data_IF_281155981846
#
_entry.id   IF_281155981846
#
_cell.length_a   1.000
_cell.length_b   1.000
_cell.length_c   1.000
_cell.angle_alpha   90.00
_cell.angle_beta   90.00
_cell.angle_gamma   90.00
#
_symmetry.space_group_name_H-M   'P 1'
#
loop_
_entity.id
_entity.type
_entity.pdbx_description
1 polymer ?
#
# COMPACT_ATOMS: atom_id res chain seq x y z
N UNK A 1 12.71 -8.00 1.29
CA UNK A 1 12.69 -7.88 2.76
C UNK A 1 13.78 -8.58 3.29
N UNK A 2 12.85 -10.02 3.33
CA UNK A 2 13.64 -10.98 3.98
C UNK A 2 14.80 -11.02 2.97
N UNK A 3 15.47 -11.27 1.75
CA UNK A 3 16.49 -11.46 1.49
C UNK A 3 17.41 -10.34 1.68
N UNK A 4 17.22 -9.24 2.03
CA UNK A 4 17.83 -7.74 2.21
C UNK A 4 18.48 -7.91 4.13
N UNK A 5 17.76 -8.22 4.86
CA UNK A 5 17.68 -8.56 6.06
C UNK A 5 18.91 -10.19 6.18
N UNK A 6 18.66 -10.74 5.23
CA UNK A 6 20.01 -12.01 5.13
C UNK A 6 20.95 -11.55 5.08
N UNK A 7 20.88 -10.35 4.06
CA UNK A 7 22.48 -10.08 3.28
C UNK A 7 22.94 -8.90 4.35
N UNK A 8 21.91 -8.19 5.25
CA UNK A 8 22.64 -7.14 6.39
C UNK A 8 23.21 -8.23 7.69
N UNK A 9 22.35 -9.39 8.00
CA UNK A 9 23.15 -10.25 8.87
C UNK A 9 24.79 -10.88 8.36
N UNK A 10 24.64 -11.51 7.10
CA UNK A 10 25.74 -11.91 6.84
C UNK A 10 26.69 -10.62 6.56
N UNK A 11 27.00 -9.62 6.34
CA UNK A 11 27.73 -8.41 6.57
C UNK A 11 28.01 -8.17 7.95
N UNK A 12 27.16 -7.98 9.02
CA UNK A 12 27.56 -7.85 10.03
C UNK A 12 28.70 -8.92 10.55
N UNK A 13 28.70 -10.23 10.10
CA UNK A 13 29.08 -11.18 10.22
C UNK A 13 30.28 -11.39 9.68
N UNK A 14 30.73 -10.69 9.09
CA UNK A 14 31.96 -10.49 7.78
C UNK A 14 32.54 -9.44 8.60
N UNK A 15 31.91 -8.61 8.79
CA UNK A 15 32.43 -7.25 9.64
C UNK A 15 32.77 -7.62 10.77
N UNK A 16 32.71 -8.87 11.83
CA UNK A 16 32.75 -9.29 13.57
C UNK A 16 34.13 -9.87 12.81
N UNK A 17 34.42 -10.73 11.93
CA UNK A 17 35.80 -11.71 11.04
C UNK A 17 36.69 -10.15 11.39
N UNK A 18 36.15 -9.25 10.31
CA UNK A 18 37.56 -7.81 10.31
C UNK A 18 37.91 -7.58 11.33
N UNK A 19 36.76 -7.09 13.00
CA UNK A 19 36.94 -7.16 13.89
C UNK A 19 38.34 -7.71 14.59
N UNK A 20 39.28 -7.84 14.41
CA UNK A 20 40.57 -8.81 15.52
C UNK A 20 40.89 -7.67 16.57
N UNK A 21 41.05 -6.29 16.73
CA UNK A 21 41.48 -5.55 17.65
C UNK A 21 40.27 -6.13 18.48
N UNK A 22 40.79 -5.83 20.16
CA UNK A 22 40.11 -5.31 21.64
C UNK A 22 39.74 -4.20 21.33
N UNK A 23 38.48 -4.19 21.71
CA UNK A 23 37.26 -3.06 21.97
C UNK A 23 38.14 -1.66 22.80
N UNK A 24 38.37 -0.44 22.42
CA UNK A 24 39.08 0.40 22.70
C UNK A 24 38.38 0.75 24.27
N UNK A 25 39.29 1.19 25.47
CA UNK A 25 38.35 2.01 26.43
C UNK A 25 36.74 3.25 26.11
N UNK A 26 36.25 2.67 27.03
CA UNK A 26 35.13 4.07 26.67
C UNK A 26 35.54 5.44 27.42
N UNK A 27 36.21 6.23 27.08
CA UNK A 27 36.15 7.44 27.02
C UNK A 27 35.47 8.64 26.36
N UNK A 28 34.89 9.84 27.40
CA UNK A 28 33.93 10.45 26.26
C UNK A 28 34.72 11.97 26.27
N UNK A 29 35.12 13.02 25.32
CA UNK A 29 35.54 13.64 25.61
C UNK A 29 34.76 14.93 24.71
N UNK A 30 34.67 15.75 25.71
CA UNK A 30 34.21 17.36 25.30
C UNK A 30 34.73 17.89 24.35
N UNK A 31 34.42 18.16 23.13
CA UNK A 31 35.17 18.77 22.14
C UNK A 31 34.92 20.41 21.59
N UNK A 32 33.68 20.80 22.49
CA UNK A 32 32.59 21.95 21.91
C UNK A 32 33.52 22.92 21.83
N UNK A 33 34.50 22.77 22.14
CA UNK A 33 35.48 24.54 21.88
C UNK A 33 35.88 24.57 19.99
N UNK A 34 36.08 23.23 20.34
CA UNK A 34 36.89 22.94 18.91
C UNK A 34 35.74 23.36 18.09
N UNK A 35 34.64 22.68 18.60
CA UNK A 35 33.81 22.76 17.41
C UNK A 35 32.76 23.96 17.25
N UNK A 36 33.46 24.99 18.34
CA UNK A 36 32.87 26.23 17.60
C UNK A 36 32.90 26.97 16.67
N UNK A 37 34.00 26.92 16.05
CA UNK A 37 34.53 27.53 14.70
C UNK A 37 34.01 26.83 13.55
N UNK A 38 33.76 25.14 13.90
CA UNK A 38 32.82 24.13 12.52
C UNK A 38 31.99 25.56 11.75
N UNK A 39 31.55 25.64 10.45
CA UNK A 39 30.38 25.65 9.55
C UNK A 39 29.68 24.87 9.56
N UNK A 40 29.26 24.21 10.93
CA UNK A 40 28.30 23.29 10.69
C UNK A 40 27.09 23.82 11.42
N UNK A 41 25.37 23.87 10.96
CA UNK A 41 24.04 24.37 11.19
C UNK A 41 23.54 24.06 11.94
N UNK A 42 23.88 22.09 12.02
CA UNK A 42 23.82 21.61 13.50
C UNK A 42 24.04 22.03 14.86
N UNK A 43 25.45 21.80 14.47
CA UNK A 43 26.67 22.33 15.94
C UNK A 43 26.28 23.75 16.35
N UNK A 44 25.56 24.56 15.45
CA UNK A 44 25.40 26.25 15.68
C UNK A 44 23.90 25.72 16.58
N UNK A 45 23.56 25.29 16.00
CA UNK A 45 22.19 25.46 16.41
C UNK A 45 21.91 24.81 17.90
N UNK A 46 22.78 23.57 18.22
CA UNK A 46 22.80 22.86 19.26
C UNK A 46 23.72 23.85 20.47
N UNK A 47 24.58 24.65 20.24
CA UNK A 47 25.24 25.72 20.71
C UNK A 47 24.44 26.98 21.18
N UNK A 48 23.68 27.26 20.31
CA UNK A 48 22.61 28.38 20.81
C UNK A 48 22.13 28.39 21.79
N UNK A 49 21.77 26.92 21.73
CA UNK A 49 20.48 26.02 22.41
C UNK A 49 21.06 25.47 24.28
N UNK A 50 22.82 26.20 23.96
CA UNK A 50 23.53 25.65 25.32
C UNK A 50 23.77 24.27 25.70
N UNK A 51 23.38 23.43 24.15
CA UNK A 51 24.12 22.12 24.08
C UNK A 51 25.64 21.81 24.46
N UNK A 52 26.39 20.34 24.05
CA UNK A 52 27.51 20.34 23.94
C UNK A 52 27.75 19.46 22.73
N UNK A 53 29.41 19.69 22.54
CA UNK A 53 29.65 18.74 21.70
C UNK A 53 30.76 17.55 22.11
N UNK A 54 29.82 15.89 22.09
CA UNK A 54 30.95 14.92 22.67
C UNK A 54 31.38 13.67 21.64
N UNK A 55 32.71 13.68 22.16
CA UNK A 55 33.44 12.83 21.27
C UNK A 55 33.40 11.37 21.77
N UNK A 56 33.77 10.45 21.02
CA UNK A 56 33.93 8.60 21.11
C UNK A 56 34.85 8.19 20.48
N UNK A 57 36.08 7.92 21.20
CA UNK A 57 36.59 7.27 19.79
C UNK A 57 36.96 5.81 19.92
N UNK A 58 36.66 4.87 18.43
CA UNK A 58 36.29 3.59 18.88
C UNK A 58 37.50 3.36 17.89
N UNK A 59 38.47 2.44 18.50
CA UNK A 59 39.97 1.66 17.77
C UNK A 59 39.72 0.76 17.14
N UNK A 60 40.69 0.81 16.04
CA UNK A 60 39.74 -0.35 14.61
C UNK A 60 38.90 -0.08 13.91
N UNK A 61 38.24 0.75 13.85
CA UNK A 61 37.06 1.55 13.30
C UNK A 61 37.07 1.69 12.00
N UNK A 62 38.12 2.47 11.54
CA UNK A 62 38.27 3.17 10.63
C UNK A 62 37.66 2.19 9.40
N UNK A 63 37.31 3.08 8.41
CA UNK A 63 36.46 2.69 6.96
C UNK A 63 35.06 1.35 7.34
N UNK A 64 34.98 1.40 8.73
CA UNK A 64 34.05 0.50 9.24
C UNK A 64 32.72 0.71 9.50
N UNK A 65 32.13 1.89 9.72
CA UNK A 65 31.25 2.97 9.93
C UNK A 65 30.91 3.06 8.83
N UNK A 66 31.68 3.43 7.72
CA UNK A 66 30.90 3.84 6.25
C UNK A 66 30.65 2.61 5.39
N UNK A 67 30.65 1.29 5.98
CA UNK A 67 30.85 0.22 5.15
C UNK A 67 29.34 -0.45 4.95
N UNK A 68 28.68 -0.44 3.94
CA UNK A 68 27.09 -0.40 3.76
C UNK A 68 26.59 -2.06 3.84
N UNK A 69 26.00 -2.31 4.49
CA UNK A 69 25.27 -3.54 5.09
C UNK A 69 24.38 -4.47 4.14
N UNK A 70 23.28 -2.92 3.63
CA UNK A 70 22.85 -3.50 2.95
C UNK A 70 22.24 -2.29 1.51
N UNK A 71 22.18 -1.68 0.46
CA UNK A 71 21.72 -0.81 -0.15
C UNK A 71 21.34 0.60 0.56
N UNK A 72 22.00 1.43 0.44
CA UNK A 72 21.77 2.62 1.50
C UNK A 72 22.07 3.16 2.88
N UNK A 73 22.25 1.63 3.37
CA UNK A 73 22.36 1.59 4.88
C UNK A 73 23.94 1.35 5.73
N UNK A 74 24.30 1.66 6.19
CA UNK A 74 25.90 1.25 6.64
C UNK A 74 25.54 1.19 7.85
N UNK A 75 26.80 0.93 9.00
CA UNK A 75 27.03 0.27 9.86
C UNK A 75 26.81 1.81 10.90
N UNK A 76 27.30 2.95 10.24
CA UNK A 76 26.41 3.99 10.87
C UNK A 76 25.30 4.47 11.13
N UNK A 77 24.68 3.50 10.30
CA UNK A 77 23.25 3.93 10.32
C UNK A 77 22.69 3.07 11.27
N UNK A 78 22.75 1.62 11.18
CA UNK A 78 22.88 0.93 12.58
C UNK A 78 22.42 1.63 13.92
N UNK A 79 24.46 2.50 14.06
CA UNK A 79 24.43 2.74 15.32
C UNK A 79 23.75 4.07 15.70
N UNK A 80 23.57 5.17 14.30
CA UNK A 80 22.22 6.02 14.55
C UNK A 80 21.08 5.85 14.64
N UNK A 81 20.42 4.95 14.27
CA UNK A 81 19.37 4.21 14.70
C UNK A 81 19.18 4.24 16.16
N UNK A 82 20.21 3.02 16.80
CA UNK A 82 19.96 3.26 18.06
C UNK A 82 19.90 4.18 18.92
N UNK A 83 21.49 5.59 18.10
CA UNK A 83 20.87 6.58 19.37
C UNK A 83 20.08 7.38 19.32
N UNK A 84 19.43 7.66 18.11
CA UNK A 84 18.08 8.42 17.93
C UNK A 84 16.53 7.24 18.76
N UNK A 85 17.09 5.99 18.56
CA UNK A 85 15.78 5.62 19.47
C UNK A 85 15.69 5.85 21.03
N UNK A 86 16.91 5.48 21.38
CA UNK A 86 17.50 5.21 22.92
C UNK A 86 17.73 6.29 23.45
N UNK A 87 18.52 6.90 23.36
CA UNK A 87 18.96 8.78 23.48
C UNK A 87 18.35 9.94 23.24
N UNK A 88 17.26 9.98 21.97
CA UNK A 88 16.66 10.90 21.37
C UNK A 88 17.10 11.48 20.84
N UNK A 89 18.40 11.64 20.56
CA UNK A 89 18.91 12.52 19.93
C UNK A 89 18.61 12.49 18.19
N UNK A 90 18.96 14.16 17.31
CA UNK A 90 18.50 14.07 16.24
C UNK A 90 19.56 13.08 15.30
N UNK A 91 20.80 12.50 15.94
CA UNK A 91 21.70 11.63 14.82
C UNK A 91 22.90 11.72 15.86
N UNK A 92 23.75 10.67 14.88
CA UNK A 92 25.49 10.99 15.67
C UNK A 92 25.75 11.20 13.79
N UNK A 93 27.23 11.85 14.20
CA UNK A 93 28.42 11.94 12.84
C UNK A 93 29.51 11.15 13.31
N UNK A 94 29.95 10.45 12.34
CA UNK A 94 31.29 9.57 12.57
C UNK A 94 32.39 9.91 11.06
N UNK A 95 33.80 10.06 11.33
CA UNK A 95 34.74 9.33 11.07
C UNK A 95 34.21 9.29 9.53
N UNK A 96 33.88 8.08 8.83
CA UNK A 96 33.83 7.44 7.70
C UNK A 96 32.90 8.30 6.72
N UNK A 97 31.91 9.35 7.70
CA UNK A 97 30.96 10.34 6.87
C UNK A 97 32.16 11.28 5.59
N UNK A 98 32.92 11.53 6.39
CA UNK A 98 34.05 12.47 5.46
C UNK A 98 35.01 11.86 4.93
N UNK A 99 35.47 12.30 3.58
CA UNK A 99 36.67 11.83 3.02
C UNK A 99 38.12 12.61 3.69
N UNK A 100 38.99 12.02 3.79
CA UNK A 100 39.97 12.95 4.30
C UNK A 100 41.18 13.99 3.26
N UNK A 101 40.27 13.85 2.27
CA UNK A 101 40.39 14.80 0.91
C UNK A 101 39.98 15.62 0.44
N UNK A 102 38.67 15.38 0.88
CA UNK A 102 37.65 16.48 0.06
C UNK A 102 36.89 16.64 1.69
N UNK A 103 36.76 17.14 2.50
CA UNK A 103 35.59 17.48 3.64
C UNK A 103 34.39 18.32 3.26
N UNK A 104 33.19 17.71 2.62
CA UNK A 104 32.54 18.57 1.70
C UNK A 104 31.03 18.51 2.98
N UNK A 105 31.06 17.38 4.02
CA UNK A 105 29.71 17.37 4.36
C UNK A 105 29.77 17.98 5.98
N UNK A 106 29.02 17.94 6.47
CA UNK A 106 28.65 18.99 7.55
C UNK A 106 29.55 19.91 8.14
N UNK A 107 30.23 20.90 7.17
CA UNK A 107 31.03 22.01 7.48
C UNK A 107 32.43 21.76 8.31
N UNK A 108 32.44 20.79 8.53
CA UNK A 108 33.89 20.27 9.34
C UNK A 108 35.34 21.08 8.03
N UNK A 109 36.16 21.67 8.47
CA UNK A 109 37.20 21.76 7.09
C UNK A 109 38.59 20.98 8.15
N UNK A 110 39.77 20.05 7.06
CA UNK A 110 40.87 19.58 7.46
C UNK A 110 41.20 20.06 9.05
N UNK A 111 41.46 21.23 9.38
CA UNK A 111 41.77 21.84 10.46
C UNK A 111 41.13 21.36 11.78
N UNK A 112 39.88 21.56 11.69
CA UNK A 112 39.15 20.82 13.05
C UNK A 112 39.22 19.70 13.13
N UNK A 113 39.54 19.08 11.68
CA UNK A 113 39.67 17.46 12.05
C UNK A 113 40.71 17.01 12.37
N UNK A 114 42.16 18.04 12.23
CA UNK A 114 43.29 17.57 13.02
C UNK A 114 43.17 17.74 14.06
N UNK A 115 42.71 19.08 14.81
CA UNK A 115 42.25 19.52 16.02
C UNK A 115 41.42 18.52 16.90
N UNK A 116 40.45 18.02 16.12
CA UNK A 116 39.48 16.42 16.84
C UNK A 116 40.28 15.37 17.23
N UNK A 117 40.90 15.20 15.80
CA UNK A 117 41.72 13.89 15.74
C UNK A 117 42.87 13.70 16.96
N UNK A 118 43.25 14.52 17.12
CA UNK A 118 44.26 14.91 18.33
C UNK A 118 43.62 14.78 19.75
N UNK A 119 42.78 15.93 19.89
CA UNK A 119 41.82 15.66 21.11
C UNK A 119 41.24 14.08 21.33
N UNK A 120 40.70 13.63 20.73
CA UNK A 120 40.16 12.47 20.73
C UNK A 120 41.48 11.24 20.89
N UNK A 121 42.74 11.53 20.18
CA UNK A 121 43.86 10.35 20.27
C UNK A 121 43.59 9.51 19.44
N UNK A 122 43.05 10.20 18.27
CA UNK A 122 42.78 9.28 17.14
C UNK A 122 43.80 8.34 16.24
N UNK A 123 44.29 7.69 16.35
CA UNK A 123 45.42 7.14 15.08
C UNK A 123 44.63 6.81 13.75
N UNK A 124 45.74 6.37 12.56
CA UNK A 124 44.56 6.15 11.22
C UNK A 124 43.65 4.77 11.20
N UNK A 125 44.26 3.92 12.02
CA UNK A 125 43.59 2.70 12.31
C UNK A 125 42.04 3.04 12.79
N UNK A 126 41.86 4.14 13.43
CA UNK A 126 40.93 4.44 14.45
C UNK A 126 39.48 5.14 13.88
N UNK A 127 38.54 4.99 14.29
CA UNK A 127 37.31 6.21 13.97
C UNK A 127 36.87 6.56 15.45
N UNK A 128 36.13 7.64 14.85
CA UNK A 128 35.51 8.35 15.75
C UNK A 128 33.96 9.02 15.69
N UNK A 129 33.29 9.08 16.73
CA UNK A 129 31.72 9.49 16.58
C UNK A 129 31.63 10.46 17.40
N UNK A 130 31.12 11.40 16.95
CA UNK A 130 30.42 13.37 17.42
C UNK A 130 28.78 12.84 17.49
N UNK A 131 28.75 13.61 18.56
CA UNK A 131 27.16 14.15 19.08
C UNK A 131 27.02 15.26 19.42
N UNK A 132 26.51 16.14 18.96
CA UNK A 132 25.72 17.47 18.84
C UNK A 132 24.36 17.20 20.06
N UNK A 133 24.22 17.51 20.66
CA UNK A 133 22.90 17.67 21.88
C UNK A 133 23.02 18.04 23.49
N UNK A 134 22.04 18.70 24.14
CA UNK A 134 22.06 18.69 25.69
C UNK A 134 23.41 17.14 26.24
N UNK A 135 24.43 17.97 26.90
CA UNK A 135 25.18 16.96 27.37
C UNK A 135 24.31 15.41 28.19
N UNK A 136 23.47 15.66 28.73
CA UNK A 136 22.86 14.31 29.65
C UNK A 136 22.24 13.43 28.13
N UNK A 137 21.49 13.85 26.90
CA UNK A 137 21.12 13.08 25.99
C UNK A 137 22.63 12.72 24.95
N UNK A 138 23.53 13.38 24.59
CA UNK A 138 24.81 13.40 23.83
C UNK A 138 25.96 11.90 24.64
N UNK A 139 25.54 12.23 26.39
CA UNK A 139 26.61 10.96 26.60
C UNK A 139 26.12 9.87 27.03
N UNK A 140 24.64 9.56 26.89
CA UNK A 140 23.22 8.59 26.90
C UNK A 140 23.42 8.40 25.35
N UNK A 141 23.74 8.72 24.26
CA UNK A 141 23.76 8.19 22.90
C UNK A 141 25.09 7.42 22.41
N UNK A 142 26.35 8.54 23.45
CA UNK A 142 27.33 7.94 23.06
C UNK A 142 27.75 6.55 23.57
N UNK A 143 26.69 6.12 24.87
CA UNK A 143 27.01 5.16 25.75
C UNK A 143 26.11 3.89 24.72
N UNK A 144 25.36 4.22 24.24
CA UNK A 144 23.93 3.18 23.60
C UNK A 144 24.84 2.53 22.43
N UNK A 145 25.48 3.79 21.39
CA UNK A 145 26.64 3.63 20.37
C UNK A 145 27.68 2.60 20.83
N UNK A 146 28.34 3.01 21.77
CA UNK A 146 29.39 1.95 22.19
C UNK A 146 29.15 0.59 22.75
N UNK A 147 27.84 0.78 23.41
CA UNK A 147 27.35 -1.42 24.15
C UNK A 147 26.88 -1.68 22.76
N UNK A 148 26.59 -0.58 21.07
CA UNK A 148 26.48 -1.19 20.27
C UNK A 148 27.15 -2.11 19.98
N UNK A 149 28.21 -1.35 19.91
CA UNK A 149 29.61 -1.40 19.31
C UNK A 149 30.85 -2.88 19.61
N UNK A 150 29.92 -3.11 20.98
CA UNK A 150 30.64 -4.56 21.82
C UNK A 150 30.03 -5.23 21.04
N UNK A 151 28.71 -4.97 20.81
CA UNK A 151 27.24 -6.61 19.89
C UNK A 151 28.13 -6.80 18.86
N UNK A 152 28.78 -6.02 18.08
CA UNK A 152 29.36 -5.65 16.70
C UNK A 152 30.99 -7.22 16.86
N UNK A 153 31.33 -6.80 17.83
CA UNK A 153 32.46 -8.12 18.05
C UNK A 153 31.54 -9.69 18.30
N UNK A 154 29.96 -9.73 18.89
CA UNK A 154 29.64 -10.76 19.10
C UNK A 154 29.04 -11.59 17.73
N UNK A 155 28.56 -10.44 17.55
CA UNK A 155 27.65 -10.63 15.98
C UNK A 155 26.17 -9.88 15.74
N UNK A 156 25.27 -10.92 15.79
CA UNK A 156 24.26 -9.96 15.18
C UNK A 156 23.35 -9.98 15.98
N UNK A 157 23.15 -8.65 16.92
CA UNK A 157 22.11 -8.28 17.72
C UNK A 157 20.71 -8.98 17.53
N UNK A 158 19.89 -9.60 18.50
CA UNK A 158 18.75 -10.08 18.49
C UNK A 158 18.06 -8.36 18.68
N UNK A 159 17.36 -8.13 18.02
CA UNK A 159 16.36 -6.70 18.05
C UNK A 159 14.98 -6.80 17.41
N UNK A 160 14.24 -5.91 17.44
CA UNK A 160 13.13 -5.71 17.27
C UNK A 160 13.28 -4.63 15.78
N UNK A 161 13.46 -4.75 14.61
CA UNK A 161 12.93 -3.95 13.80
C UNK A 161 11.89 -3.45 13.28
N UNK A 162 11.83 -2.22 12.44
CA UNK A 162 10.76 -2.14 11.27
C UNK A 162 11.13 -2.21 9.71
N UNK A 163 10.42 -2.25 9.31
CA UNK A 163 10.12 -2.80 7.65
C UNK A 163 10.05 -1.10 7.72
N UNK A 164 11.20 -0.73 6.02
CA UNK A 164 11.23 0.58 5.33
C UNK A 164 10.23 0.18 4.11
N UNK A 165 9.79 1.08 3.42
CA UNK A 165 9.30 1.39 1.92
C UNK A 165 9.99 0.52 1.17
N UNK A 166 11.54 0.53 1.10
CA UNK A 166 12.40 0.29 0.27
C UNK A 166 12.53 -1.42 0.55
N UNK A 167 12.16 -1.74 1.18
CA UNK A 167 12.29 -3.29 1.83
C UNK A 167 13.48 -3.91 2.51
N UNK A 168 14.09 -2.84 3.19
CA UNK A 168 15.19 -2.52 4.08
C UNK A 168 14.64 -2.45 5.18
N UNK A 169 15.48 -2.73 6.71
CA UNK A 169 15.08 -3.05 8.01
C UNK A 169 15.49 -1.39 9.02
N UNK A 170 14.70 -1.36 9.85
CA UNK A 170 15.23 0.27 10.54
C UNK A 170 15.42 -0.36 12.53
N UNK A 171 16.22 -0.28 13.26
CA UNK A 171 15.98 -0.72 14.90
C UNK A 171 14.92 -0.05 15.05
N UNK A 172 14.11 -0.72 15.93
CA UNK A 172 12.76 -0.19 16.48
C UNK A 172 13.19 -0.12 17.56
N UNK A 173 13.31 -1.24 18.24
CA UNK A 173 13.73 -1.54 20.24
C UNK A 173 14.88 -2.91 20.53
N UNK A 174 14.68 -2.78 21.47
CA UNK A 174 15.58 -4.01 22.21
C UNK A 174 14.49 -4.91 22.10
N UNK A 175 14.68 -6.37 22.22
CA UNK A 175 14.17 -7.72 22.19
C UNK A 175 12.97 -7.36 23.57
N UNK A 176 11.72 -7.86 23.52
CA UNK A 176 11.22 -7.59 24.28
C UNK A 176 11.31 -8.93 25.49
N UNK A 177 11.30 -8.84 27.07
CA UNK A 177 11.33 -9.74 27.76
C UNK A 177 10.40 -10.96 27.47
N UNK A 178 10.06 -11.86 27.82
CA UNK A 178 9.23 -13.26 27.67
C UNK A 178 7.87 -13.12 28.70
N UNK A 179 6.72 -13.02 27.97
CA UNK A 179 5.72 -12.81 28.68
C UNK A 179 5.31 -13.57 29.19
N UNK A 180 5.33 -13.15 30.80
CA UNK A 180 4.51 -13.48 31.82
C UNK A 180 2.95 -14.04 31.85
N UNK A 181 2.65 -15.41 31.73
CA UNK A 181 1.11 -15.44 31.39
C UNK A 181 0.53 -15.96 32.65
N UNK A 182 -0.86 -15.64 33.45
CA UNK A 182 -1.16 -16.35 34.52
C UNK A 182 -2.65 -16.53 33.89
N UNK A 183 -3.35 -17.87 34.25
CA UNK A 183 -4.68 -17.82 33.96
C UNK A 183 -5.60 -16.92 34.32
N UNK A 184 -6.29 -16.15 33.42
CA UNK A 184 -7.32 -15.29 33.62
C UNK A 184 -8.49 -16.11 34.53
N UNK A 185 -8.71 -15.64 35.63
CA UNK A 185 -9.66 -16.23 36.62
C UNK A 185 -10.86 -16.04 36.35
N UNK A 186 -10.88 -14.45 35.96
CA UNK A 186 -12.23 -14.06 35.36
C UNK A 186 -13.34 -14.64 34.47
N UNK A 187 -12.37 -15.09 33.67
CA UNK A 187 -12.99 -16.23 32.70
C UNK A 187 -13.30 -17.39 32.62
N UNK A 188 -14.39 -18.27 32.83
CA UNK A 188 -14.55 -19.35 33.21
C UNK A 188 -14.17 -20.02 32.22
N UNK A 189 -13.85 -21.78 32.43
CA UNK A 189 -13.18 -22.93 31.57
C UNK A 189 -14.07 -22.88 30.22
N UNK A 190 -13.37 -22.70 29.32
CA UNK A 190 -14.32 -22.79 28.29
C UNK A 190 -14.20 -23.80 27.67
N UNK A 191 -15.05 -25.43 27.18
CA UNK A 191 -14.71 -26.68 26.41
C UNK A 191 -15.39 -26.44 25.04
N UNK A 192 -15.30 -26.24 24.10
CA UNK A 192 -16.03 -26.36 23.08
C UNK A 192 -16.05 -27.36 22.31
N UNK A 193 -17.44 -27.54 21.80
CA UNK A 193 -17.79 -28.67 21.16
C UNK A 193 -17.86 -28.11 19.48
N UNK A 194 -17.06 -29.09 18.69
CA UNK A 194 -16.54 -28.47 17.47
C UNK A 194 -17.65 -29.86 16.34
N UNK A 195 -18.24 -30.47 16.91
CA UNK A 195 -18.93 -31.39 16.16
C UNK A 195 -19.47 -31.09 14.90
N UNK A 196 -20.77 -29.39 15.30
CA UNK A 196 -21.13 -28.98 14.45
C UNK A 196 -20.42 -27.78 14.04
N UNK A 197 -18.99 -27.55 13.68
CA UNK A 197 -18.48 -26.84 12.91
C UNK A 197 -18.07 -27.41 11.19
N UNK A 198 -18.75 -26.16 10.57
CA UNK A 198 -18.75 -26.63 8.91
C UNK A 198 -17.64 -25.78 8.82
N UNK A 199 -16.46 -26.88 8.24
CA UNK A 199 -15.12 -25.68 7.62
C UNK A 199 -15.94 -25.11 6.30
N UNK A 200 -15.84 -23.79 6.12
CA UNK A 200 -15.75 -23.06 5.07
C UNK A 200 -14.95 -23.13 4.15
N UNK A 201 -15.95 -23.03 2.76
CA UNK A 201 -14.83 -23.12 1.61
C UNK A 201 -13.43 -22.46 1.27
N UNK A 202 -12.45 -23.08 1.14
CA UNK A 202 -11.46 -21.83 0.64
C UNK A 202 -11.59 -20.91 -0.49
N UNK A 203 -11.09 -19.74 -0.66
CA UNK A 203 -10.83 -18.92 -1.89
C UNK A 203 -10.17 -19.37 -2.80
N UNK A 204 -9.66 -20.36 -2.92
CA UNK A 204 -8.96 -21.53 -4.20
C UNK A 204 -10.38 -22.21 -4.06
N UNK A 205 -10.59 -23.19 -3.94
CA UNK A 205 -11.80 -23.91 -3.88
C UNK A 205 -13.23 -23.20 -4.56
N UNK A 206 -13.53 -22.06 -3.75
CA UNK A 206 -14.58 -21.25 -4.66
C UNK A 206 -14.00 -20.68 -6.09
N UNK A 207 -13.21 -19.89 -6.49
CA UNK A 207 -12.75 -19.58 -7.64
C UNK A 207 -12.89 -20.74 -8.77
N UNK A 208 -12.42 -22.03 -8.07
CA UNK A 208 -12.53 -23.53 -8.90
C UNK A 208 -14.05 -23.48 -9.32
N UNK A 209 -14.88 -23.57 -8.26
CA UNK A 209 -16.31 -23.94 -8.78
C UNK A 209 -17.23 -23.18 -9.15
N UNK A 210 -16.55 -21.73 -9.00
CA UNK A 210 -17.08 -20.57 -9.85
C UNK A 210 -16.80 -20.66 -11.70
N UNK A 211 -15.77 -21.50 -11.72
CA UNK A 211 -15.18 -21.85 -13.27
C UNK A 211 -16.11 -23.24 -13.49
N UNK A 212 -16.04 -23.80 -12.68
CA UNK A 212 -16.61 -25.03 -13.43
C UNK A 212 -18.38 -25.06 -13.12
N UNK A 213 -19.18 -24.85 -11.82
CA UNK A 213 -20.71 -24.61 -11.86
C UNK A 213 -20.67 -23.44 -12.69
N UNK A 214 -20.16 -22.67 -13.12
CA UNK A 214 -20.61 -21.16 -13.04
C UNK A 214 -20.16 -20.93 -14.74
N UNK A 215 -19.45 -21.67 -15.11
CA UNK A 215 -18.87 -21.21 -16.05
C UNK A 215 -18.34 -19.67 -16.87
N UNK A 216 -17.75 -19.39 -15.30
CA UNK A 216 -16.95 -18.34 -15.22
C UNK A 216 -15.46 -17.62 -15.83
N UNK A 217 -14.75 -16.69 -16.33
CA UNK A 217 -13.39 -16.88 -16.36
C UNK A 217 -12.60 -16.57 -15.11
N UNK A 218 -11.35 -17.30 -14.90
CA UNK A 218 -10.43 -17.16 -14.08
C UNK A 218 -10.41 -15.68 -13.69
N UNK A 219 -10.18 -14.97 -14.16
CA UNK A 219 -9.90 -13.33 -13.89
C UNK A 219 -11.08 -12.88 -13.09
N UNK A 220 -12.48 -13.50 -13.77
CA UNK A 220 -13.75 -12.38 -12.90
C UNK A 220 -14.11 -13.75 -12.13
N UNK A 221 -13.80 -14.66 -11.71
CA UNK A 221 -14.04 -16.13 -10.56
C UNK A 221 -13.22 -15.34 -9.48
N UNK A 222 -11.73 -14.85 -9.88
CA UNK A 222 -10.95 -14.27 -8.92
C UNK A 222 -11.14 -13.22 -8.29
N UNK A 223 -11.99 -12.03 -9.45
CA UNK A 223 -12.43 -10.96 -8.55
C UNK A 223 -13.72 -10.78 -7.69
N UNK A 224 -14.59 -11.54 -7.97
CA UNK A 224 -16.01 -11.92 -7.16
C UNK A 224 -15.50 -12.88 -5.78
N UNK A 225 -14.79 -13.58 -6.26
CA UNK A 225 -14.49 -14.51 -4.41
C UNK A 225 -14.02 -13.70 -4.02
N UNK A 226 -12.79 -12.74 -4.52
CA UNK A 226 -12.52 -11.47 -3.63
C UNK A 226 -13.30 -10.62 -2.56
N UNK A 227 -14.18 -10.05 -3.64
CA UNK A 227 -14.94 -8.97 -3.46
C UNK A 227 -15.96 -9.20 -2.15
N UNK A 228 -16.46 -8.09 -1.49
CA UNK A 228 -16.93 -7.76 -0.55
C UNK A 228 -18.78 -7.88 -0.61
N UNK A 229 -19.08 -8.48 -2.06
CA UNK A 229 -20.06 -8.77 -2.59
C UNK A 229 -20.25 -10.12 -3.19
N UNK A 230 -19.22 -10.85 -2.58
CA UNK A 230 -19.42 -12.41 -2.81
C UNK A 230 -20.52 -13.33 -2.19
N UNK A 231 -21.22 -12.71 -1.21
CA UNK A 231 -21.87 -13.79 -0.82
C UNK A 231 -23.38 -13.33 -1.47
N UNK A 232 -23.52 -12.06 -1.86
CA UNK A 232 -24.65 -11.46 -2.62
C UNK A 232 -25.03 -11.87 -4.51
N UNK A 233 -23.62 -12.43 -4.53
CA UNK A 233 -23.31 -12.81 -6.02
C UNK A 233 -23.97 -14.33 -5.75
N UNK A 234 -23.41 -14.93 -5.02
CA UNK A 234 -24.11 -16.55 -4.82
C UNK A 234 -25.00 -16.74 -4.24
N UNK A 235 -26.17 -15.91 -3.76
CA UNK A 235 -27.87 -15.71 -3.49
C UNK A 235 -27.86 -15.39 -4.87
N UNK A 236 -27.57 -13.76 -5.47
CA UNK A 236 -28.59 -14.07 -6.76
C UNK A 236 -28.22 -15.36 -7.77
N UNK A 237 -27.31 -15.68 -8.31
CA UNK A 237 -27.13 -16.71 -8.93
C UNK A 237 -28.22 -17.85 -8.62
N UNK A 238 -27.93 -18.43 -7.60
CA UNK A 238 -29.39 -19.04 -6.90
C UNK A 238 -30.92 -18.69 -6.75
N UNK A 239 -30.88 -17.51 -6.91
CA UNK A 239 -32.55 -17.04 -6.82
C UNK A 239 -32.89 -16.96 -8.58
N UNK A 240 -31.64 -16.67 -9.50
CA UNK A 240 -32.32 -15.75 -10.95
C UNK A 240 -31.47 -16.71 -11.86
N UNK A 241 -31.97 -18.72 -12.09
CA UNK A 241 -30.88 -19.33 -12.51
C UNK A 241 -31.06 -18.75 -14.31
N UNK A 242 -31.93 -17.59 -14.59
CA UNK A 242 -32.27 -17.06 -16.08
C UNK A 242 -31.00 -16.46 -16.41
N UNK A 243 -30.31 -15.66 -15.55
CA UNK A 243 -29.68 -15.03 -15.74
C UNK A 243 -28.11 -15.25 -16.14
N UNK A 244 -26.65 -14.94 -17.06
CA UNK A 244 -25.78 -15.50 -17.08
C UNK A 244 -25.05 -15.61 -15.46
N UNK A 245 -24.15 -16.12 -14.80
CA UNK A 245 -23.78 -15.77 -13.90
C UNK A 245 -22.59 -14.76 -14.25
N UNK A 246 -21.91 -14.96 -15.56
CA UNK A 246 -20.91 -13.73 -15.87
C UNK A 246 -21.15 -12.53 -15.65
N UNK A 247 -22.72 -12.03 -16.20
CA UNK A 247 -23.36 -11.17 -16.15
C UNK A 247 -23.61 -10.54 -14.76
N UNK A 248 -24.00 -11.31 -13.83
CA UNK A 248 -24.24 -10.99 -12.21
C UNK A 248 -23.08 -10.30 -11.81
N UNK A 249 -21.89 -11.56 -12.17
CA UNK A 249 -20.30 -11.31 -11.62
C UNK A 249 -19.50 -10.15 -11.98
N UNK A 250 -20.07 -9.52 -13.66
CA UNK A 250 -19.75 -8.55 -14.12
C UNK A 250 -20.12 -7.02 -13.17
N UNK A 251 -22.05 -7.12 -13.12
CA UNK A 251 -22.17 -6.40 -12.74
C UNK A 251 -22.47 -6.07 -11.23
N UNK A 252 -21.89 -6.55 -10.15
CA UNK A 252 -21.51 -6.44 -9.15
C UNK A 252 -20.16 -5.96 -8.92
N UNK A 253 -19.06 -6.54 -10.07
CA UNK A 253 -17.84 -6.02 -9.85
C UNK A 253 -17.27 -5.18 -10.69
N UNK A 254 -16.83 -5.29 -11.87
CA UNK A 254 -16.36 -4.63 -13.05
C UNK A 254 -16.85 -3.20 -13.58
N UNK A 255 -18.03 -3.59 -13.30
CA UNK A 255 -19.06 -2.40 -13.85
C UNK A 255 -19.28 -1.58 -12.62
N UNK A 256 -19.01 -1.14 -11.62
CA UNK A 256 -19.61 -0.38 -10.67
C UNK A 256 -17.98 -0.08 -10.52
N UNK A 257 -16.77 -0.71 -10.94
CA UNK A 257 -15.29 0.17 -11.59
C UNK A 257 -15.79 1.49 -12.37
N UNK A 258 -16.06 0.76 -13.57
CA UNK A 258 -16.61 1.68 -14.17
C UNK A 258 -17.37 2.80 -14.47
N UNK A 259 -18.24 2.58 -13.59
CA UNK A 259 -19.00 3.94 -12.92
C UNK A 259 -18.19 4.99 -12.78
N UNK A 260 -17.43 4.43 -11.22
CA UNK A 260 -16.68 5.08 -10.89
C UNK A 260 -16.16 5.53 -11.67
N UNK A 261 -15.10 4.91 -12.26
CA UNK A 261 -14.00 5.75 -13.47
C UNK A 261 -14.62 6.54 -14.79
N UNK A 262 -16.10 6.01 -15.14
CA UNK A 262 -16.43 6.73 -16.50
C UNK A 262 -17.16 7.94 -16.31
N UNK A 263 -18.03 7.67 -15.27
CA UNK A 263 -19.61 8.46 -15.04
C UNK A 263 -18.89 9.61 -13.75
N UNK A 264 -18.14 9.33 -13.05
CA UNK A 264 -17.50 9.67 -11.55
C UNK A 264 -18.86 9.89 -10.60
N UNK A 265 -19.24 8.60 -11.18
CA UNK A 265 -20.81 7.99 -9.75
C UNK A 265 -19.99 7.40 -8.55
N UNK A 266 -20.26 7.78 -7.26
CA UNK A 266 -19.64 6.62 -6.43
C UNK A 266 -20.68 5.09 -6.35
N UNK A 267 -20.15 4.02 -6.53
CA UNK A 267 -21.08 2.67 -6.30
C UNK A 267 -21.50 2.39 -5.00
N UNK A 268 -20.48 3.29 -3.94
CA UNK A 268 -20.85 2.70 -2.57
C UNK A 268 -21.71 3.03 -1.99
N UNK A 269 -22.87 3.81 -2.52
CA UNK A 269 -24.41 4.30 -2.31
C UNK A 269 -25.27 3.23 -2.56
N UNK A 270 -24.51 1.91 -3.14
CA UNK A 270 -25.42 1.37 -3.82
C UNK A 270 -25.67 0.44 -2.33
N UNK A 271 -27.28 -0.30 -2.35
CA UNK A 271 -27.34 -0.99 -1.24
C UNK A 271 -27.19 -2.66 -2.17
N UNK A 272 -27.21 -3.70 -0.93
CA UNK A 272 -27.51 -5.16 -1.13
C UNK A 272 -28.77 -5.21 -2.01
N UNK A 273 -29.42 -4.54 -1.17
CA UNK A 273 -31.08 -4.43 -1.43
C UNK A 273 -31.58 -3.91 -3.01
N UNK A 274 -30.44 -2.66 -3.61
CA UNK A 274 -30.75 -1.78 -4.78
C UNK A 274 -30.42 -3.15 -5.93
N UNK A 275 -29.37 -3.87 -5.94
CA UNK A 275 -29.27 -5.30 -6.64
C UNK A 275 -30.02 -6.01 -6.59
N UNK A 276 -30.29 -6.53 -5.38
CA UNK A 276 -31.77 -7.15 -5.33
C UNK A 276 -32.98 -6.95 -6.07
N UNK A 277 -33.30 -5.66 -6.21
CA UNK A 277 -34.36 -5.01 -7.22
C UNK A 277 -34.12 -5.06 -8.69
N UNK A 278 -32.53 -4.76 -8.46
CA UNK A 278 -32.33 -4.85 -9.98
C UNK A 278 -32.25 -5.77 -10.25
N UNK A 279 -32.10 -6.91 -10.01
CA UNK A 279 -32.16 -8.42 -10.88
C UNK A 279 -33.53 -9.38 -10.66
N UNK A 280 -34.27 -7.93 -9.31
CA UNK A 280 -35.61 -8.92 -9.92
C UNK A 280 -36.52 -8.41 -10.94
N UNK A 281 -36.13 -6.84 -11.30
CA UNK A 281 -36.88 -6.48 -12.41
C UNK A 281 -36.18 -6.94 -13.84
N UNK A 282 -35.19 -6.97 -13.73
CA UNK A 282 -34.11 -7.91 -15.44
C UNK A 282 -34.77 -9.20 -15.49
N UNK A 283 -35.52 -10.17 -14.14
CA UNK A 283 -36.23 -11.69 -14.12
C UNK A 283 -37.39 -11.50 -14.72
N UNK A 284 -38.14 -10.35 -14.26
CA UNK A 284 -39.38 -10.07 -14.82
C UNK A 284 -38.98 -9.45 -16.45
N UNK A 285 -38.34 -8.82 -16.32
CA UNK A 285 -38.37 -8.33 -18.07
C UNK A 285 -38.48 -6.47 -18.20
N UNK A 286 -38.98 -6.38 -16.89
CA UNK A 286 -39.23 -4.81 -17.25
C UNK A 286 -37.76 -4.28 -17.07
N UNK A 287 -36.30 -4.85 -17.01
CA UNK A 287 -35.58 -3.85 -17.27
C UNK A 287 -34.59 -4.76 -18.76
N UNK A 288 -34.07 -3.88 -19.59
CA UNK A 288 -32.94 -4.46 -20.26
C UNK A 288 -31.50 -4.82 -20.11
N UNK A 289 -31.08 -5.41 -20.15
CA UNK A 289 -29.50 -6.33 -19.69
C UNK A 289 -28.55 -4.91 -19.90
N UNK A 290 -28.74 -4.15 -21.26
CA UNK A 290 -27.84 -3.39 -21.89
C UNK A 290 -28.29 -1.92 -21.30
N UNK A 291 -28.88 -1.49 -20.39
CA UNK A 291 -29.41 -0.36 -19.77
C UNK A 291 -29.09 -0.28 -18.04
N UNK A 292 -28.56 -1.82 -17.62
CA UNK A 292 -27.91 -1.52 -15.98
C UNK A 292 -27.04 -0.80 -15.54
N UNK A 293 -26.28 -0.45 -16.55
CA UNK A 293 -25.40 0.76 -16.21
C UNK A 293 -26.23 2.61 -15.75
N UNK A 294 -27.21 2.37 -16.90
CA UNK A 294 -28.11 3.96 -16.62
C UNK A 294 -28.52 3.66 -15.14
N UNK A 295 -29.37 2.59 -15.24
CA UNK A 295 -30.20 2.55 -14.03
C UNK A 295 -29.34 2.36 -12.50
N UNK A 296 -28.27 1.92 -12.92
CA UNK A 296 -27.50 1.77 -11.66
C UNK A 296 -26.70 3.24 -11.14
N UNK A 297 -26.66 4.28 -12.18
CA UNK A 297 -26.32 5.25 -12.09
C UNK A 297 -27.83 6.39 -10.93
N UNK A 298 -28.94 6.21 -11.69
CA UNK A 298 -29.99 6.47 -11.65
C UNK A 298 -30.16 5.96 -9.93
N UNK A 299 -29.97 5.12 -9.65
CA UNK A 299 -29.97 4.51 -8.43
C UNK A 299 -29.34 5.09 -7.23
N UNK A 300 -28.08 5.58 -7.83
CA UNK A 300 -26.61 5.89 -7.12
C UNK A 300 -27.25 7.52 -6.98
N UNK A 301 -27.74 7.93 -7.84
CA UNK A 301 -28.69 9.36 -7.91
C UNK A 301 -29.80 9.92 -7.32
N UNK A 302 -30.42 8.58 -6.70
CA UNK A 302 -31.74 8.33 -5.97
C UNK A 302 -33.17 8.97 -7.35
N UNK A 303 -32.81 9.04 -8.55
CA UNK A 303 -33.77 9.29 -9.70
C UNK A 303 -34.42 8.03 -9.71
N UNK A 304 -34.16 6.92 -9.62
CA UNK A 304 -34.44 5.41 -10.24
C UNK A 304 -36.14 5.08 -9.98
N UNK A 305 -36.88 4.96 -11.16
CA UNK A 305 -38.38 4.37 -11.23
C UNK A 305 -38.11 3.27 -12.57
N UNK A 306 -38.78 2.62 -11.80
CA UNK A 306 -38.97 1.36 -12.39
C UNK A 306 -39.72 1.57 -14.34
N UNK A 307 -40.63 2.41 -14.01
CA UNK A 307 -42.12 3.37 -15.08
C UNK A 307 -41.24 3.85 -15.75
N UNK A 308 -39.94 4.54 -15.68
CA UNK A 308 -38.96 5.11 -16.86
C UNK A 308 -38.29 4.26 -17.78
N UNK A 309 -37.93 2.94 -17.41
CA UNK A 309 -37.20 1.89 -17.82
C UNK A 309 -38.54 0.70 -18.41
N UNK A 310 -39.13 0.70 -17.96
CA UNK A 310 -40.58 -0.38 -18.13
C UNK A 310 -40.54 -0.30 -19.82
N UNK A 311 -40.62 -1.49 -20.30
CA UNK A 311 -40.70 -1.55 -21.31
C UNK A 311 -42.24 -0.77 -22.21
N UNK A 312 -41.84 0.40 -23.26
CA UNK A 312 -42.99 0.07 -24.61
C UNK A 312 -44.12 -1.37 -25.26
N UNK A 313 -45.02 -1.32 -25.26
CA UNK A 313 -45.29 -2.40 -26.04
C UNK A 313 -44.83 -2.11 -27.48
N UNK A 314 -44.60 -3.36 -28.19
CA UNK A 314 -44.17 -3.49 -29.69
C UNK A 314 -44.51 -2.33 -30.65
N UNK A 315 -45.80 -2.46 -30.66
CA UNK A 315 -46.56 -1.06 -31.23
C UNK A 315 -46.69 0.21 -31.23
N UNK A 316 -45.73 0.51 -29.87
CA UNK A 316 -45.18 1.71 -29.50
C UNK A 316 -44.08 1.97 -30.23
N UNK A 317 -43.22 0.89 -29.94
CA UNK A 317 -41.80 1.45 -30.71
C UNK A 317 -42.10 1.33 -32.18
N UNK A 318 -43.11 0.58 -32.74
CA UNK A 318 -43.13 0.71 -34.35
C UNK A 318 -43.62 2.10 -34.67
N UNK A 319 -44.75 2.91 -33.82
CA UNK A 319 -45.14 4.23 -33.96
C UNK A 319 -43.71 4.90 -33.68
N UNK A 320 -42.97 4.93 -33.10
CA UNK A 320 -41.90 6.41 -32.90
C UNK A 320 -40.66 5.62 -33.69
N UNK A 321 -40.10 4.73 -34.00
CA UNK A 321 -39.56 4.19 -35.25
C UNK A 321 -40.08 5.01 -37.02
N UNK A 322 -41.59 4.57 -36.83
CA UNK A 322 -42.09 5.31 -38.64
C UNK A 322 -42.33 6.84 -37.97
N UNK A 323 -42.46 7.50 -37.03
CA UNK A 323 -42.29 9.04 -36.51
C UNK A 323 -40.81 9.43 -37.14
N UNK A 324 -39.56 8.38 -36.54
CA UNK A 324 -38.50 9.16 -36.53
C UNK A 324 -38.05 8.85 -38.31
N UNK A 325 -38.81 7.95 -38.73
CA UNK A 325 -38.40 7.58 -40.14
C UNK A 325 -38.90 8.79 -40.90
N UNK A 326 -40.20 9.13 -40.94
CA UNK A 326 -41.13 10.06 -41.71
C UNK A 326 -40.50 11.54 -41.19
N UNK A 327 -40.04 11.92 -40.09
CA UNK A 327 -39.32 13.24 -39.91
C UNK A 327 -37.73 13.51 -40.64
N UNK A 328 -37.38 11.76 -40.91
CA UNK A 328 -35.67 12.32 -41.71
C UNK A 328 -35.74 11.67 -42.95
N UNK A 329 -36.69 11.61 -43.69
CA UNK A 329 -37.03 10.73 -44.70
C UNK A 329 -35.32 10.48 -45.51
N UNK A 330 -34.43 10.93 -45.34
CA UNK A 330 -32.74 11.07 -46.24
C UNK A 330 -31.78 10.35 -45.50
N UNK A 331 -32.07 10.42 -44.52
CA UNK A 331 -31.45 10.17 -43.62
C UNK A 331 -30.44 8.64 -43.42
N UNK A 332 -29.14 8.66 -43.32
CA UNK A 332 -28.34 7.62 -43.69
C UNK A 332 -28.69 6.65 -42.32
N UNK A 333 -28.81 5.13 -42.69
CA UNK A 333 -29.23 3.98 -41.34
C UNK A 333 -28.06 4.14 -39.91
N UNK A 334 -27.30 4.77 -40.29
CA UNK A 334 -26.65 5.22 -38.79
C UNK A 334 -26.98 6.66 -38.02
N UNK A 335 -27.47 7.63 -38.98
CA UNK A 335 -28.04 8.60 -38.04
C UNK A 335 -29.35 8.45 -37.35
N UNK A 336 -30.07 7.53 -38.54
CA UNK A 336 -31.44 6.81 -37.91
C UNK A 336 -31.41 6.20 -36.95
N UNK A 337 -30.37 5.22 -36.98
CA UNK A 337 -30.05 4.71 -35.88
C UNK A 337 -29.44 5.20 -34.43
N UNK A 338 -28.81 6.55 -34.61
CA UNK A 338 -28.51 7.18 -33.47
C UNK A 338 -29.50 8.18 -33.20
N UNK A 339 -30.57 8.18 -33.99
CA UNK A 339 -31.89 9.11 -33.33
C UNK A 339 -32.76 8.35 -32.21
N UNK A 340 -32.94 7.09 -32.79
CA UNK A 340 -33.64 5.95 -32.70
C UNK A 340 -32.89 5.63 -31.17
N UNK A 341 -31.66 5.54 -31.04
CA UNK A 341 -31.06 5.08 -29.72
C UNK A 341 -31.22 6.02 -28.82
N UNK A 342 -31.00 7.01 -29.12
CA UNK A 342 -31.37 8.60 -28.26
C UNK A 342 -32.68 8.59 -27.81
N UNK A 343 -33.75 8.26 -28.63
CA UNK A 343 -35.42 8.53 -28.17
C UNK A 343 -35.67 7.35 -27.51
N UNK A 344 -35.25 6.21 -27.71
CA UNK A 344 -35.99 4.93 -27.14
C UNK A 344 -34.36 4.35 -26.19
N UNK A 345 -33.49 5.00 -25.58
CA UNK A 345 -33.19 4.97 -24.91
C UNK A 345 -33.29 4.51 -23.45
N UNK A 346 -33.32 3.46 -23.23
CA UNK A 346 -33.73 2.73 -22.09
C UNK A 346 -35.22 1.69 -22.28
N UNK A 347 -35.60 2.07 -23.46
CA UNK A 347 -37.04 1.56 -23.74
C UNK A 347 -36.74 0.05 -24.58
N UNK A 348 -35.78 -0.23 -25.76
CA UNK A 348 -35.90 -0.91 -26.36
C UNK A 348 -34.29 -1.66 -26.48
N UNK A 349 -34.07 -2.56 -26.92
CA UNK A 349 -32.20 -3.13 -26.73
C UNK A 349 -32.29 -2.39 -28.63
N UNK A 350 -30.71 -2.04 -28.62
CA UNK A 350 -30.20 -1.81 -29.30
C UNK A 350 -30.22 -3.03 -30.96
N UNK A 351 -30.05 -4.34 -30.67
CA UNK A 351 -30.64 -5.42 -31.67
C UNK A 351 -31.95 -5.28 -32.16
N UNK A 352 -33.09 -5.00 -31.22
CA UNK A 352 -34.10 -5.00 -31.64
C UNK A 352 -34.47 -3.89 -32.69
N UNK A 353 -34.20 -2.37 -31.83
CA UNK A 353 -33.99 -1.02 -32.77
C UNK A 353 -33.71 -1.51 -34.03
N UNK A 354 -32.41 -1.60 -34.68
CA UNK A 354 -31.86 -2.54 -35.26
C UNK A 354 -32.45 -2.91 -36.76
N UNK A 355 -32.98 -4.24 -36.05
CA UNK A 355 -34.21 -5.28 -36.99
C UNK A 355 -34.72 -4.53 -37.22
N UNK A 356 -36.05 -3.89 -36.35
CA UNK A 356 -37.14 -3.20 -36.84
C UNK A 356 -37.00 -2.28 -37.57
N UNK A 357 -35.77 -1.30 -37.61
CA UNK A 357 -35.28 -0.19 -38.43
C UNK A 357 -35.24 -0.78 -39.78
N UNK A 358 -34.22 -1.47 -39.67
CA UNK A 358 -33.93 -2.75 -41.46
C UNK A 358 -35.57 -2.74 -41.84
N UNK A 359 -36.42 -3.69 -41.36
CA UNK A 359 -37.30 -3.99 -41.45
C UNK A 359 -38.73 -2.88 -42.03
N UNK A 360 -38.86 -1.71 -41.39
CA UNK A 360 -39.36 -0.64 -41.84
C UNK A 360 -38.82 -0.01 -43.39
N UNK A 361 -37.70 0.05 -43.06
CA UNK A 361 -36.97 0.42 -44.36
C UNK A 361 -36.76 -0.41 -45.32
N UNK A 362 -37.28 -1.24 -45.89
CA UNK A 362 -37.75 -2.73 -46.52
C UNK A 362 -39.00 -2.63 -47.89
N UNK A 363 -39.80 -2.20 -46.36
CA UNK A 363 -40.82 -1.76 -47.11
C UNK A 363 -41.39 -0.29 -47.18
N UNK A 364 -40.79 0.60 -47.62
CA UNK A 364 -40.84 1.73 -47.88
C UNK A 364 -39.82 1.30 -49.37
N UNK A 365 -39.38 0.95 -49.87
CA UNK A 365 -38.65 0.59 -51.00
C UNK A 365 -39.22 -0.11 -52.15
N UNK A 366 -40.81 -0.65 -51.53
CA UNK A 366 -41.62 -1.63 -52.39
C UNK A 366 -42.79 -0.71 -52.93
N UNK A 367 -42.97 0.62 -52.27
CA UNK A 367 -44.03 1.81 -52.70
C UNK A 367 -44.01 2.86 -54.32
#
# INVERSE_FOLDING_TARGET
MVELEAKRQTELLRLKEQLIARVGSFNIVDVTEIMKTADSKIIKSTLEKKGKVLGLKLAGFAGILGKELVPGYRVGSELAGRAKILAGVGGIIHSDEYDRDEPKKYGLNVGIICQLEDALQVSTRDAYILVADVESRAKKALEVVYTRVLELYKGVPAEVRKANADGTTSFMRSMPGAARMYPETDVPLIRPDISHLTLPETLDAKIGRYQQDYGISKDLAEFVAKSDKMPLFEEIVTSYPAQKPAFIAETLTSRLLDIKRQYFQDPEKLTDDDFRKLFLYLSQGKIHKDIVVDVLIDMITGKFSVDKYARLGTEEIHKILQDIIHKNPTAPFPALMGISMKQLAGKASGEFISQELKRLLEKGHKG
#
